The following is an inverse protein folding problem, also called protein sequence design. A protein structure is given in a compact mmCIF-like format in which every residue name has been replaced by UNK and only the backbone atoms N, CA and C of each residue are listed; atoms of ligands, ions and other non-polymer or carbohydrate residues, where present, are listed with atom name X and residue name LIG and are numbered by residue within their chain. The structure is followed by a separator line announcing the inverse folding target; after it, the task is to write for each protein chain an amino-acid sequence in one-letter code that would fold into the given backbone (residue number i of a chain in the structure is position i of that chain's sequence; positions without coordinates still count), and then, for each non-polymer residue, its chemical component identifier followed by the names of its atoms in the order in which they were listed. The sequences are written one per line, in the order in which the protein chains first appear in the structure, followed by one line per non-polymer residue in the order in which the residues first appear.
data_IF_353026025258
#
_entry.id   IF_353026025258
#
_cell.length_a   1.000
_cell.length_b   1.000
_cell.length_c   1.000
_cell.angle_alpha   90.00
_cell.angle_beta   90.00
_cell.angle_gamma   90.00
#
_symmetry.space_group_name_H-M   'P 1'
#
loop_
_entity.id
_entity.type
_entity.pdbx_description
1 polymer ?
#
# COMPACT_ATOMS: atom_id res chain seq x y z
N UNK A 1 28.17 8.48 8.77
CA UNK A 1 29.52 8.18 8.00
C UNK A 1 28.98 7.08 6.39
N UNK A 2 28.18 6.69 6.77
CA UNK A 2 26.63 6.17 5.27
C UNK A 2 26.04 7.29 4.97
N UNK A 3 25.71 8.39 5.21
CA UNK A 3 24.97 9.10 4.85
C UNK A 3 25.14 10.29 3.79
N UNK A 4 24.48 10.06 2.89
CA UNK A 4 24.21 11.13 1.63
C UNK A 4 24.88 12.60 2.26
N UNK A 5 25.73 13.58 1.37
CA UNK A 5 26.10 14.42 1.29
C UNK A 5 25.09 15.59 0.70
N UNK A 6 23.66 14.91 -0.17
CA UNK A 6 22.72 15.45 -0.50
C UNK A 6 22.56 15.20 -2.27
N UNK A 7 21.46 15.97 -2.81
CA UNK A 7 21.30 15.40 -3.85
C UNK A 7 22.34 16.44 -4.97
N UNK A 8 23.06 15.58 -5.87
CA UNK A 8 23.17 16.78 -6.85
C UNK A 8 23.18 17.92 -7.68
N UNK A 9 23.32 19.25 -7.14
CA UNK A 9 22.98 20.34 -7.66
C UNK A 9 21.13 20.85 -7.30
N UNK A 10 20.61 20.38 -6.51
CA UNK A 10 19.48 19.98 -5.66
C UNK A 10 19.71 20.52 -4.11
N UNK A 11 19.69 21.46 -3.68
CA UNK A 11 19.94 21.73 -2.68
C UNK A 11 18.42 22.10 -1.77
N UNK A 12 17.64 22.39 -2.81
CA UNK A 12 16.08 22.38 -2.38
C UNK A 12 15.60 21.33 -1.45
N UNK A 13 15.89 20.08 -2.32
CA UNK A 13 15.38 19.12 -1.68
C UNK A 13 16.49 18.42 -0.87
N UNK A 14 17.56 18.83 -0.97
CA UNK A 14 18.81 18.06 -0.06
C UNK A 14 18.37 18.84 1.73
N UNK A 15 17.71 20.07 1.64
CA UNK A 15 17.19 20.61 3.18
C UNK A 15 16.03 20.44 3.99
N UNK A 16 15.15 19.66 2.63
CA UNK A 16 13.86 18.31 3.66
C UNK A 16 14.09 16.80 3.56
N UNK A 17 15.33 16.59 3.68
CA UNK A 17 15.53 15.37 3.98
C UNK A 17 16.68 15.05 4.81
N UNK A 18 17.80 16.10 5.03
CA UNK A 18 18.94 16.26 5.63
C UNK A 18 18.60 17.64 6.15
N UNK A 19 19.01 17.47 7.67
CA UNK A 19 18.96 18.72 8.77
C UNK A 19 20.27 18.81 9.22
N UNK A 20 20.37 20.49 9.60
CA UNK A 20 21.31 21.30 10.47
C UNK A 20 22.35 20.17 11.32
N UNK A 21 21.46 19.01 11.92
CA UNK A 21 22.24 18.03 12.89
C UNK A 21 23.03 16.75 11.87
N UNK A 22 22.64 16.49 10.68
CA UNK A 22 23.07 15.91 9.60
C UNK A 22 21.85 14.24 9.75
N UNK A 23 21.31 14.38 10.40
CA UNK A 23 19.85 12.76 10.32
C UNK A 23 19.53 13.38 8.99
N UNK A 24 19.34 12.01 8.23
CA UNK A 24 18.33 12.11 7.27
C UNK A 24 17.27 11.39 7.15
N UNK A 25 16.72 12.09 7.39
CA UNK A 25 14.72 12.29 6.79
C UNK A 25 14.51 11.31 5.96
N UNK A 26 14.22 9.32 6.49
CA UNK A 26 14.26 8.85 4.92
C UNK A 26 12.96 8.98 4.83
N UNK A 27 11.75 9.55 5.34
CA UNK A 27 10.37 8.98 5.14
C UNK A 27 9.78 8.35 5.43
N UNK A 28 10.49 7.15 5.99
CA UNK A 28 9.59 5.96 6.18
C UNK A 28 9.52 5.95 8.24
N UNK A 29 8.10 5.17 8.30
CA UNK A 29 7.53 5.36 10.03
C UNK A 29 8.21 3.93 10.05
N UNK A 30 8.22 3.91 11.48
CA UNK A 30 8.76 2.34 12.20
C UNK A 30 8.67 2.29 13.74
N UNK A 31 8.34 1.30 14.07
CA UNK A 31 8.53 1.16 15.36
C UNK A 31 9.57 0.34 16.22
N UNK A 32 10.38 0.26 17.63
CA UNK A 32 11.32 -0.03 17.81
C UNK A 32 10.59 -0.64 19.45
N UNK A 33 11.08 -1.57 19.31
CA UNK A 33 10.60 -2.57 20.98
C UNK A 33 11.74 -1.92 21.76
N UNK A 34 11.88 -2.53 23.28
CA UNK A 34 12.54 -1.87 23.99
C UNK A 34 13.95 -2.89 24.08
N UNK A 35 14.20 -3.85 23.21
CA UNK A 35 15.21 -4.40 22.85
C UNK A 35 16.34 -3.97 21.55
N UNK A 36 15.46 -3.28 21.00
CA UNK A 36 16.15 -1.94 20.41
C UNK A 36 16.41 -2.78 18.55
N UNK A 37 14.82 -3.61 18.34
CA UNK A 37 14.90 -4.38 17.06
C UNK A 37 13.24 -3.44 17.04
N UNK A 38 14.09 -3.10 15.27
CA UNK A 38 13.47 -2.11 14.46
C UNK A 38 12.29 -2.69 13.72
N UNK A 39 11.22 -2.19 13.23
CA UNK A 39 10.19 -2.45 12.56
C UNK A 39 9.82 -1.61 11.79
N UNK A 40 9.99 -1.60 10.34
CA UNK A 40 9.46 -1.01 9.52
C UNK A 40 7.68 -1.01 9.04
N UNK A 41 6.98 0.21 9.12
CA UNK A 41 5.84 0.04 8.96
C UNK A 41 5.34 0.20 7.71
N UNK A 42 6.17 1.29 7.29
CA UNK A 42 5.15 1.97 5.60
C UNK A 42 5.93 3.58 5.25
N UNK A 43 5.66 4.02 4.79
CA UNK A 43 5.73 5.77 4.37
C UNK A 43 4.93 6.69 5.24
N UNK A 44 5.70 7.57 5.77
CA UNK A 44 4.90 9.09 6.39
C UNK A 44 3.88 9.60 5.26
N UNK A 45 4.20 9.28 3.81
CA UNK A 45 3.43 10.42 2.96
C UNK A 45 2.03 9.03 2.49
N UNK A 46 2.42 7.79 2.62
CA UNK A 46 1.10 7.55 2.33
C UNK A 46 0.24 6.67 3.27
N UNK A 47 0.87 7.01 4.92
CA UNK A 47 -0.32 6.98 6.58
C UNK A 47 -1.28 7.68 5.98
N UNK A 48 -2.08 6.68 6.36
CA UNK A 48 -3.88 6.84 6.27
C UNK A 48 -3.85 7.09 7.64
N UNK A 49 -4.57 8.39 8.39
CA UNK A 49 -5.23 8.76 9.99
C UNK A 49 -6.98 8.50 9.53
N UNK A 50 -7.02 7.47 10.22
CA UNK A 50 -8.47 6.88 10.62
C UNK A 50 -9.25 7.32 11.71
N UNK A 51 -10.71 7.87 11.31
CA UNK A 51 -11.48 8.70 12.07
C UNK A 51 -11.44 8.56 13.37
N UNK A 52 -10.80 7.47 14.36
CA UNK A 52 -10.27 7.39 15.44
C UNK A 52 -9.00 7.60 16.20
N UNK A 53 -8.06 8.45 14.86
CA UNK A 53 -6.69 8.88 15.40
C UNK A 53 -5.53 7.88 15.27
N UNK A 54 -5.70 6.78 14.58
CA UNK A 54 -5.04 5.67 14.60
C UNK A 54 -4.65 5.67 13.22
N UNK A 55 -3.41 5.29 12.82
CA UNK A 55 -2.29 5.54 12.18
C UNK A 55 -2.27 4.08 11.36
N UNK A 56 -2.95 4.40 9.77
CA UNK A 56 -3.23 2.72 9.22
C UNK A 56 -1.65 2.90 7.84
N UNK A 57 -1.72 1.91 7.82
CA UNK A 57 -0.36 1.94 6.36
C UNK A 57 -0.46 0.81 5.31
N UNK A 58 -1.39 2.03 4.82
CA UNK A 58 -1.64 1.24 3.28
C UNK A 58 -0.77 -0.44 3.05
N UNK A 59 0.59 0.03 2.77
CA UNK A 59 1.55 -1.57 2.76
C UNK A 59 1.43 -2.56 3.31
N UNK A 60 1.27 -2.07 4.86
CA UNK A 60 0.86 -3.46 5.47
C UNK A 60 -0.27 -4.16 5.04
N UNK A 61 -1.13 -3.68 4.88
CA UNK A 61 -2.19 -4.30 4.35
C UNK A 61 -2.33 -5.13 2.61
N UNK A 62 -1.72 -4.12 1.90
CA UNK A 62 -1.23 -4.49 0.69
C UNK A 62 -0.82 -5.67 0.74
N UNK A 63 0.06 -5.95 1.51
CA UNK A 63 1.43 -6.62 1.73
C UNK A 63 0.45 -8.07 2.00
N UNK A 64 -0.50 -8.26 3.16
CA UNK A 64 -1.58 -9.45 3.23
C UNK A 64 -2.16 -9.87 2.15
N UNK A 65 -3.08 -8.48 1.20
CA UNK A 65 -3.64 -9.00 0.09
C UNK A 65 -3.42 -9.78 -1.19
N UNK A 66 -1.66 -9.06 -1.37
CA UNK A 66 -0.79 -9.67 -2.27
C UNK A 66 -0.52 -10.94 -2.12
N UNK A 67 -0.37 -12.03 -0.46
CA UNK A 67 -0.24 -13.35 -0.67
C UNK A 67 -1.54 -14.10 -0.82
N UNK A 68 -2.72 -13.39 -0.94
CA UNK A 68 -4.17 -14.02 -1.67
C UNK A 68 -4.70 -14.72 -2.35
N UNK A 69 -5.31 -15.31 -2.58
CA UNK A 69 -5.19 -16.08 -3.77
C UNK A 69 -5.85 -15.43 -5.07
N UNK A 70 -5.75 -15.70 -6.14
CA UNK A 70 -5.43 -14.97 -7.07
C UNK A 70 -5.13 -13.32 -7.45
N UNK A 71 -4.38 -12.60 -6.66
CA UNK A 71 -4.06 -11.65 -6.27
C UNK A 71 -2.85 -11.12 -6.72
N UNK A 72 -2.31 -10.37 -8.19
CA UNK A 72 -1.25 -9.95 -8.84
C UNK A 72 -0.80 -9.08 -7.39
N UNK A 73 -1.25 -7.86 -7.67
CA UNK A 73 -1.19 -6.86 -6.86
C UNK A 73 -2.36 -5.93 -6.37
N UNK A 74 -1.95 -5.18 -5.22
CA UNK A 74 -3.04 -4.32 -5.28
C UNK A 74 -2.50 -2.57 -4.21
N UNK A 75 -3.74 -2.21 -4.50
CA UNK A 75 -3.68 -0.90 -3.33
C UNK A 75 -5.08 -0.67 -2.68
N UNK A 76 -4.25 0.23 -1.65
CA UNK A 76 -5.43 0.24 -0.31
C UNK A 76 -5.12 2.03 -0.84
N UNK A 77 -6.48 2.65 -0.33
CA UNK A 77 -6.58 3.72 -0.56
C UNK A 77 -7.87 4.26 0.58
N UNK A 78 -7.55 5.48 1.07
CA UNK A 78 -9.09 6.07 1.64
C UNK A 78 -10.00 6.88 0.85
N UNK A 79 -10.95 6.64 0.89
CA UNK A 79 -12.39 7.45 0.05
C UNK A 79 -13.76 7.51 1.06
N UNK A 80 -14.01 8.43 1.75
CA UNK A 80 -14.88 9.02 2.76
C UNK A 80 -14.72 8.52 3.83
N UNK A 81 -13.89 8.25 4.49
CA UNK A 81 -13.60 7.79 5.85
C UNK A 81 -13.01 6.29 5.84
N UNK A 82 -13.31 5.58 4.66
CA UNK A 82 -13.29 4.22 4.54
C UNK A 82 -12.47 3.49 3.75
N UNK A 83 -11.56 2.89 3.84
CA UNK A 83 -10.35 1.82 3.27
C UNK A 83 -11.36 1.20 2.04
N UNK A 84 -10.54 1.29 0.73
CA UNK A 84 -10.87 0.42 -0.35
C UNK A 84 -9.55 -0.08 -0.61
N UNK A 85 -9.52 -0.85 -1.69
CA UNK A 85 -8.82 -1.91 -2.33
C UNK A 85 -8.94 -1.84 -3.56
N UNK A 86 -8.27 -1.71 -4.60
CA UNK A 86 -7.94 -2.01 -5.69
C UNK A 86 -6.79 -2.93 -5.94
N UNK A 87 -7.61 -4.33 -6.53
CA UNK A 87 -6.64 -5.32 -7.39
C UNK A 87 -6.84 -5.76 -8.58
N UNK A 88 -5.44 -5.94 -8.95
CA UNK A 88 -5.35 -6.55 -9.96
C UNK A 88 -5.38 -8.11 -9.90
N UNK A 89 -5.89 -8.73 -10.11
CA UNK A 89 -5.54 -10.34 -10.38
C UNK A 89 -5.06 -11.04 -11.18
N UNK A 90 -4.18 -11.89 -10.82
CA UNK A 90 -3.32 -12.82 -11.50
C UNK A 90 -4.36 -13.74 -12.61
N UNK A 91 -4.43 -13.51 -13.79
CA UNK A 91 -5.06 -13.44 -14.61
C UNK A 91 -4.31 -14.82 -15.71
N UNK A 92 -3.11 -14.45 -15.11
CA UNK A 92 -1.96 -16.14 -15.97
C UNK A 92 -2.25 -17.19 -14.81
N UNK A 93 -2.64 -16.94 -13.71
CA UNK A 93 -2.45 -18.06 -12.56
C UNK A 93 -3.80 -18.44 -12.77
N UNK A 94 -5.40 -17.69 -12.66
CA UNK A 94 -6.63 -18.07 -12.79
C UNK A 94 -6.73 -18.84 -14.41
N UNK A 95 -6.18 -18.51 -15.51
CA UNK A 95 -6.00 -19.36 -16.87
C UNK A 95 -5.52 -20.74 -16.61
N UNK A 96 -4.43 -20.68 -16.04
CA UNK A 96 -3.37 -22.04 -15.39
C UNK A 96 -4.35 -23.20 -14.89
N UNK A 97 -5.32 -22.21 -13.81
CA UNK A 97 -5.81 -23.78 -12.85
C UNK A 97 -7.49 -23.71 -13.33
N UNK A 98 -7.65 -22.77 -14.80
CA UNK A 98 -8.84 -22.89 -15.33
C UNK A 98 -10.48 -22.80 -14.86
N UNK A 99 -9.83 -21.06 -13.81
CA UNK A 99 -10.71 -20.24 -13.18
C UNK A 99 -11.63 -19.42 -14.38
N UNK A 100 -12.72 -19.47 -14.15
CA UNK A 100 -13.45 -18.37 -15.15
C UNK A 100 -13.28 -16.85 -14.99
N UNK A 101 -13.23 -16.39 -15.30
CA UNK A 101 -12.80 -14.58 -15.51
C UNK A 101 -14.48 -14.40 -14.46
N UNK A 102 -15.41 -14.90 -15.45
CA UNK A 102 -16.59 -14.22 -13.95
C UNK A 102 -16.47 -15.04 -12.44
N UNK A 103 -16.01 -15.63 -12.21
CA UNK A 103 -15.51 -15.76 -10.92
C UNK A 103 -14.51 -15.03 -10.05
N UNK A 104 -14.17 -14.48 -10.40
CA UNK A 104 -13.32 -13.30 -10.07
C UNK A 104 -13.42 -12.69 -8.84
N UNK A 105 -14.74 -11.76 -9.12
CA UNK A 105 -15.69 -10.93 -8.14
C UNK A 105 -15.99 -11.64 -6.96
N UNK A 106 -16.40 -12.75 -6.51
CA UNK A 106 -16.96 -13.77 -5.71
C UNK A 106 -15.38 -14.29 -5.11
N UNK A 107 -14.07 -14.67 -5.90
CA UNK A 107 -12.85 -14.79 -5.35
C UNK A 107 -12.60 -13.69 -4.32
N UNK A 108 -12.57 -12.38 -5.25
CA UNK A 108 -12.52 -11.40 -4.46
C UNK A 108 -13.30 -10.87 -2.79
N UNK A 109 -14.17 -11.08 -3.02
CA UNK A 109 -15.04 -10.97 -1.81
C UNK A 109 -14.74 -11.70 -0.99
N UNK A 110 -14.65 -13.28 -1.38
CA UNK A 110 -13.80 -14.18 -0.16
C UNK A 110 -12.45 -13.99 0.31
N UNK A 111 -11.53 -13.19 -0.51
CA UNK A 111 -10.40 -12.61 -0.56
C UNK A 111 -10.83 -11.27 0.84
N UNK A 112 -11.64 -10.52 0.46
CA UNK A 112 -11.83 -9.25 1.44
C UNK A 112 -12.34 -9.82 2.96
N UNK A 113 -12.92 -10.94 3.00
CA UNK A 113 -13.52 -11.13 4.36
C UNK A 113 -12.44 -11.71 4.47
N UNK A 114 -11.71 -12.55 3.98
CA UNK A 114 -10.68 -13.03 5.04
C UNK A 114 -9.31 -12.07 5.55
N UNK A 115 -8.84 -11.11 4.52
CA UNK A 115 -8.34 -10.29 4.91
C UNK A 115 -8.30 -9.39 6.30
N UNK A 116 -10.28 -9.09 6.24
CA UNK A 116 -10.85 -8.69 7.74
C UNK A 116 -10.94 -9.33 9.07
N UNK A 117 -10.58 -10.69 8.42
CA UNK A 117 -10.32 -11.32 9.62
C UNK A 117 -9.08 -11.29 10.73
N UNK A 118 -7.71 -11.00 9.96
CA UNK A 118 -6.56 -10.56 9.74
C UNK A 118 -6.13 -9.56 9.66
N UNK A 119 -6.29 -8.30 9.71
CA UNK A 119 -6.34 -7.01 10.25
C UNK A 119 -7.21 -6.66 11.22
N UNK A 120 -6.37 -5.27 12.16
CA UNK A 120 -7.40 -4.94 12.80
C UNK A 120 -8.76 -3.74 12.73
N UNK A 121 -8.94 -3.85 13.31
CA UNK A 121 -10.65 -3.34 13.00
C UNK A 121 -11.10 -2.10 12.47
N UNK A 122 -9.87 -1.34 12.82
CA UNK A 122 -9.23 0.23 12.31
C UNK A 122 -8.47 0.13 10.89
N UNK A 123 -8.33 -0.98 9.92
CA UNK A 123 -7.80 -1.36 9.02
C UNK A 123 -8.78 -1.90 7.82
N UNK A 124 -10.06 -2.56 8.64
CA UNK A 124 -10.82 -3.15 7.64
C UNK A 124 -11.43 -2.29 6.67
N UNK A 125 -11.15 -3.06 5.29
CA UNK A 125 -11.19 -2.67 3.93
C UNK A 125 -13.09 -2.96 3.82
N UNK A 126 -13.13 -1.64 3.61
CA UNK A 126 -14.68 -1.94 2.90
C UNK A 126 -14.99 -2.52 2.00
N UNK A 127 -14.40 -2.44 0.31
CA UNK A 127 -14.55 -3.61 -0.81
C UNK A 127 -13.56 -3.39 -1.42
N UNK A 128 -13.32 -4.49 -1.74
CA UNK A 128 -12.11 -4.58 -3.32
C UNK A 128 -12.68 -4.40 -4.63
N UNK A 129 -12.36 -3.82 -5.37
CA UNK A 129 -12.78 -3.67 -6.86
C UNK A 129 -11.58 -4.02 -8.02
N UNK A 130 -11.69 -4.43 -8.44
CA UNK A 130 -10.97 -5.56 -9.34
C UNK A 130 -10.97 -4.13 -10.50
N UNK A 131 -9.41 -3.86 -10.72
CA UNK A 131 -8.38 -2.78 -11.44
C UNK A 131 -8.38 -3.77 -12.69
N UNK A 132 -8.28 -3.58 -14.15
CA UNK A 132 -8.09 -4.45 -14.94
C UNK A 132 -6.98 -4.27 -15.83
N UNK A 133 -5.86 -3.84 -15.33
CA UNK A 133 -4.25 -3.68 -16.03
C UNK A 133 -3.88 -3.36 -15.01
N UNK A 134 -2.11 -3.87 -14.40
CA UNK A 134 -1.14 -3.97 -13.71
C UNK A 134 -1.33 -2.08 -13.60
N UNK A 135 -1.37 -1.92 -12.14
CA UNK A 135 -0.64 -0.62 -12.26
C UNK A 135 0.62 -0.05 -12.42
N UNK A 136 0.41 1.55 -12.83
CA UNK A 136 1.68 2.53 -13.23
C UNK A 136 2.35 2.08 -11.96
N UNK A 137 4.17 1.76 -12.60
CA UNK A 137 5.39 1.77 -11.43
C UNK A 137 6.35 3.15 -12.15
N UNK A 138 7.13 3.07 -10.82
CA UNK A 138 8.41 3.97 -11.06
C UNK A 138 9.41 3.59 -11.82
N UNK A 139 10.57 3.51 -11.87
CA UNK A 139 11.65 2.83 -12.13
C UNK A 139 12.04 1.56 -10.67
N UNK A 140 11.87 1.72 -9.55
CA UNK A 140 12.30 1.08 -8.43
C UNK A 140 10.92 0.33 -8.21
N UNK A 141 10.06 -0.08 -9.47
CA UNK A 141 8.64 -0.75 -9.17
C UNK A 141 7.80 -0.34 -8.33
N UNK A 142 7.81 1.01 -7.65
CA UNK A 142 6.99 1.60 -6.60
C UNK A 142 5.43 1.68 -7.27
N UNK A 143 4.22 1.32 -7.25
CA UNK A 143 3.03 1.75 -7.44
C UNK A 143 3.09 3.78 -7.20
N UNK A 144 2.90 4.15 -8.87
CA UNK A 144 2.83 5.30 -8.59
C UNK A 144 0.99 5.71 -7.99
N UNK A 145 1.26 5.65 -6.35
CA UNK A 145 -0.24 5.82 -5.40
C UNK A 145 -1.51 6.99 -6.57
N UNK A 146 -0.60 8.36 -6.56
CA UNK A 146 -1.20 9.59 -6.77
C UNK A 146 -1.53 9.08 -8.02
N UNK A 147 -1.71 8.32 -8.91
CA UNK A 147 -2.68 8.35 -10.08
C UNK A 147 -3.65 7.66 -10.23
N UNK A 148 -4.40 7.01 -8.77
CA UNK A 148 -5.07 6.37 -8.68
C UNK A 148 -5.94 6.93 -7.58
N UNK A 149 -7.58 6.33 -7.87
CA UNK A 149 -7.94 7.65 -7.00
C UNK A 149 -9.68 6.36 -7.07
N UNK A 150 -10.17 6.19 -5.88
CA UNK A 150 -11.75 5.25 -5.82
C UNK A 150 -12.27 6.01 -6.97
N UNK A 151 -12.79 7.25 -6.67
CA UNK A 151 -13.69 7.72 -8.28
C UNK A 151 -13.27 7.34 -9.31
N UNK A 152 -12.70 6.99 -9.81
CA UNK A 152 -12.45 6.42 -11.01
C UNK A 152 -13.07 5.03 -11.22
N UNK A 153 -13.46 4.36 -10.36
CA UNK A 153 -14.38 2.84 -10.37
C UNK A 153 -15.69 2.82 -10.67
N UNK A 154 -15.99 4.35 -10.15
CA UNK A 154 -17.33 4.43 -10.25
C UNK A 154 -18.44 5.43 -11.83
N UNK A 155 -17.97 4.49 -12.61
CA UNK A 155 -18.15 4.40 -14.40
C UNK A 155 -18.44 3.50 -14.88
#
# INVERSE_FOLDING_TARGET
EHVMKGYYKNDKDTRKVLDEEGWLHTGDMATMDPDGTLYIRGRSKTMILSGNGQNIYPEEIEDKLNNMYLVLESLVLEHNGKLHALVVPDYEQAEREGVDKNDLPQIMENNLKELNTVVAGYEHVAAITIYPTEFEKTPKRSIKRYLYNVTLLGK
#
